data_IF_826739371343
#
_entry.id   IF_826739371343
#
_cell.length_a   1.000
_cell.length_b   1.000
_cell.length_c   1.000
_cell.angle_alpha   90.00
_cell.angle_beta   90.00
_cell.angle_gamma   90.00
#
_symmetry.space_group_name_H-M   'P 1'
#
loop_
_entity.id
_entity.type
_entity.pdbx_description
1 polymer ?
#
# COMPACT_ATOMS: atom_id res chain seq x y z
N UNK A 1 -11.84 24.79 1.53
CA UNK A 1 -11.74 23.21 2.55
C UNK A 1 -11.32 22.32 1.93
N UNK A 2 -10.16 21.52 2.63
CA UNK A 2 -9.43 20.03 1.75
C UNK A 2 -10.67 19.17 2.06
N UNK A 3 -10.95 18.65 0.60
CA UNK A 3 -11.71 16.91 0.83
C UNK A 3 -10.88 15.84 0.76
N UNK A 4 -11.17 14.53 1.26
CA UNK A 4 -10.48 13.85 1.08
C UNK A 4 -10.05 12.97 -0.14
N UNK A 5 -10.74 13.81 -1.93
CA UNK A 5 -9.78 13.60 -2.68
C UNK A 5 -8.59 14.35 -2.77
N UNK A 6 -8.82 15.99 -2.21
CA UNK A 6 -6.99 16.42 -2.28
C UNK A 6 -6.46 15.68 -1.60
N UNK A 7 -6.82 15.23 -0.06
CA UNK A 7 -5.67 14.43 0.73
C UNK A 7 -5.48 13.30 -0.21
N UNK A 8 -6.19 12.83 -0.93
CA UNK A 8 -5.66 11.41 -1.39
C UNK A 8 -4.58 11.90 -2.71
N UNK A 9 -4.76 13.15 -3.13
CA UNK A 9 -3.93 13.77 -4.20
C UNK A 9 -2.61 13.96 -3.57
N UNK A 10 -2.89 14.49 -2.67
CA UNK A 10 -1.39 15.02 -2.09
C UNK A 10 -0.62 13.64 -1.33
N UNK A 11 -0.79 12.58 -1.57
CA UNK A 11 -0.76 11.26 -0.57
C UNK A 11 0.82 10.63 -1.39
N UNK A 12 0.63 10.76 -2.71
CA UNK A 12 1.30 9.95 -3.88
C UNK A 12 0.78 8.04 -4.21
N UNK A 13 -0.61 8.25 -3.10
CA UNK A 13 -1.10 6.89 -2.87
C UNK A 13 -2.57 6.92 -3.91
N UNK A 14 -2.90 6.19 -4.54
CA UNK A 14 -3.89 5.78 -4.97
C UNK A 14 -5.03 5.17 -3.87
N UNK A 15 -6.51 5.36 -4.21
CA UNK A 15 -7.13 4.47 -3.19
C UNK A 15 -6.73 2.84 -2.51
N UNK A 16 -7.13 2.48 -3.81
CA UNK A 16 -6.79 0.98 -3.69
C UNK A 16 -5.16 0.54 -3.32
N UNK A 17 -4.17 1.31 -2.95
CA UNK A 17 -2.92 1.42 -2.39
C UNK A 17 -3.17 1.33 -0.71
N UNK A 18 -3.69 2.73 -0.84
CA UNK A 18 -4.35 2.91 0.88
C UNK A 18 -5.15 1.85 1.57
N UNK A 19 -5.84 1.59 1.03
CA UNK A 19 -6.72 0.64 1.36
C UNK A 19 -6.18 -1.42 1.48
N UNK A 20 -5.04 -1.14 0.44
CA UNK A 20 -4.14 -2.20 1.14
C UNK A 20 -3.62 -2.27 2.62
N UNK A 21 -3.01 -0.69 2.49
CA UNK A 21 -2.72 -0.33 4.05
C UNK A 21 -3.70 -0.25 5.29
N UNK A 22 -4.72 -0.08 4.91
CA UNK A 22 -5.88 -0.51 5.36
C UNK A 22 -5.96 -1.78 6.35
N UNK A 23 -5.93 -2.66 5.54
CA UNK A 23 -6.27 -4.34 5.42
C UNK A 23 -4.84 -5.17 6.44
N UNK A 24 -4.01 -4.26 5.78
CA UNK A 24 -3.08 -5.32 6.48
C UNK A 24 -2.74 -4.44 8.11
N UNK A 25 -2.87 -2.99 8.12
CA UNK A 25 -2.79 -2.70 9.85
C UNK A 25 -4.08 -2.43 10.37
N UNK A 26 -4.82 -2.50 9.55
CA UNK A 26 -6.27 -2.88 10.56
C UNK A 26 -6.46 -1.28 11.28
N UNK A 27 -6.86 -0.10 10.05
CA UNK A 27 -6.30 1.32 10.20
C UNK A 27 -7.43 1.84 9.42
N UNK A 28 -7.98 2.34 10.05
CA UNK A 28 -8.96 3.44 9.38
C UNK A 28 -8.16 4.20 7.79
N UNK A 29 -9.13 4.52 6.93
CA UNK A 29 -8.69 5.33 5.67
C UNK A 29 -7.48 6.25 5.63
N UNK A 30 -8.19 7.23 6.51
CA UNK A 30 -7.71 8.22 6.71
C UNK A 30 -5.50 8.03 7.66
N UNK A 31 -6.35 7.09 8.30
CA UNK A 31 -4.63 6.77 9.26
C UNK A 31 -4.07 6.35 8.21
N UNK A 32 -4.16 5.40 7.08
CA UNK A 32 -3.97 4.45 6.50
C UNK A 32 -2.98 5.38 5.43
N UNK A 33 -3.84 6.48 4.66
CA UNK A 33 -3.43 7.59 3.70
C UNK A 33 -2.25 8.34 4.28
N UNK A 34 -2.34 8.32 5.89
CA UNK A 34 -1.26 9.60 6.31
C UNK A 34 0.13 8.44 6.37
N UNK A 35 -0.22 7.29 7.21
CA UNK A 35 1.20 6.29 7.23
C UNK A 35 1.58 6.03 6.18
N UNK A 36 1.07 5.80 5.21
CA UNK A 36 1.40 5.46 3.82
C UNK A 36 2.42 6.15 2.63
N UNK A 37 1.55 7.70 3.23
CA UNK A 37 2.66 8.93 2.72
C UNK A 37 3.59 9.27 3.50
N UNK A 38 3.59 8.93 5.09
CA UNK A 38 4.98 8.98 5.55
C UNK A 38 5.66 7.94 5.45
N UNK A 39 5.84 7.33 4.99
CA UNK A 39 6.30 6.04 4.86
C UNK A 39 7.30 6.67 3.09
N UNK A 40 6.52 6.45 2.48
CA UNK A 40 6.96 7.62 0.24
C UNK A 40 8.06 8.62 0.79
N UNK A 41 8.29 9.44 2.01
CA UNK A 41 9.20 9.86 2.11
C UNK A 41 10.29 9.31 2.79
N UNK A 42 10.75 7.99 2.70
CA UNK A 42 11.38 6.73 3.12
C UNK A 42 12.21 6.33 2.13
N UNK A 43 12.77 5.80 2.06
CA UNK A 43 14.05 5.33 0.89
C UNK A 43 13.49 3.80 1.57
N UNK A 44 13.16 3.07 1.99
CA UNK A 44 12.62 1.91 2.82
C UNK A 44 10.82 1.45 2.48
N UNK A 45 10.53 3.37 2.10
CA UNK A 45 8.54 3.00 2.24
C UNK A 45 8.26 2.11 1.43
N UNK A 46 8.94 2.27 0.18
CA UNK A 46 8.29 1.68 -1.03
C UNK A 46 8.23 -0.08 -0.84
N UNK A 47 9.49 -0.58 -0.19
CA UNK A 47 9.52 -1.91 0.05
C UNK A 47 8.42 -2.28 1.37
N UNK A 48 8.38 -1.37 2.08
CA UNK A 48 7.31 -1.62 3.04
C UNK A 48 6.07 -1.78 2.93
N UNK A 49 5.66 -0.63 1.96
CA UNK A 49 4.07 -1.04 1.45
C UNK A 49 4.18 -2.12 0.60
N UNK A 50 4.60 -2.72 -0.53
CA UNK A 50 5.18 -3.56 -1.04
C UNK A 50 5.27 -5.08 0.09
N UNK A 51 5.72 -5.45 0.68
CA UNK A 51 5.21 -6.39 1.93
C UNK A 51 4.19 -6.28 2.23
N UNK A 52 3.49 -4.98 3.10
CA UNK A 52 2.00 -5.58 3.46
C UNK A 52 1.07 -6.00 2.36
N UNK A 53 1.33 -5.30 0.52
CA UNK A 53 0.42 -5.93 -0.21
C UNK A 53 0.55 -7.52 -0.18
N UNK A 54 2.14 -7.79 -0.29
CA UNK A 54 2.28 -9.29 -0.52
C UNK A 54 1.74 -10.21 0.84
N UNK A 55 1.90 -9.76 2.15
CA UNK A 55 1.59 -10.59 3.43
C UNK A 55 0.00 -10.37 2.93
N UNK A 56 -0.85 -9.25 2.31
CA UNK A 56 -1.92 -9.71 2.24
C UNK A 56 -2.77 -10.75 1.22
N UNK A 57 -1.76 -10.50 -0.09
CA UNK A 57 -2.45 -11.57 -1.18
C UNK A 57 -1.92 -13.14 -0.27
N UNK A 58 -0.54 -13.32 0.21
CA UNK A 58 -0.54 -14.62 0.77
C UNK A 58 -1.99 -14.92 1.68
N UNK A 59 -2.62 -14.43 2.39
CA UNK A 59 -3.21 -14.56 2.85
C UNK A 59 -4.33 -14.77 2.28
N UNK A 60 -4.78 -13.91 1.03
CA UNK A 60 -6.01 -14.42 0.77
C UNK A 60 -5.81 -15.70 -0.29
N UNK A 61 -4.69 -15.82 -0.54
CA UNK A 61 -4.43 -17.14 -1.77
C UNK A 61 -4.49 -18.32 -0.78
N UNK A 62 -4.11 -18.16 0.45
CA UNK A 62 -4.50 -19.50 1.54
C UNK A 62 -5.78 -19.66 1.93
N UNK A 63 -6.49 -18.49 1.69
CA UNK A 63 -8.07 -18.42 2.56
C UNK A 63 -8.58 -18.94 1.17
N UNK A 64 -8.40 -18.89 -0.03
CA UNK A 64 -8.89 -18.93 -1.25
C UNK A 64 -9.42 -18.07 -1.90
N UNK A 65 -9.62 -16.69 -0.99
CA UNK A 65 -10.26 -15.33 -2.05
C UNK A 65 -9.95 -15.18 -3.18
N UNK A 66 -9.40 -15.98 -4.32
CA UNK A 66 -9.09 -15.29 -5.22
C UNK A 66 -9.86 -14.39 -6.37
N UNK A 67 -11.10 -13.87 -5.95
CA UNK A 67 -12.07 -12.91 -6.81
C UNK A 67 -11.19 -10.90 -6.07
N UNK A 68 -10.51 -11.55 -4.48
CA UNK A 68 -9.88 -10.36 -4.14
C UNK A 68 -8.40 -10.42 -4.08
N UNK A 69 -7.77 -11.29 -4.61
CA UNK A 69 -6.35 -11.74 -4.72
C UNK A 69 -5.86 -10.92 -6.23
N UNK A 70 -6.30 -11.08 -6.78
CA UNK A 70 -6.31 -10.67 -8.48
C UNK A 70 -6.41 -8.93 -7.93
N UNK A 71 -7.51 -8.18 -8.15
CA UNK A 71 -7.34 -6.74 -8.04
C UNK A 71 -6.05 -6.42 -7.10
N UNK A 72 -5.91 -7.34 -6.12
CA UNK A 72 -4.88 -6.99 -4.88
C UNK A 72 -3.38 -6.93 -5.99
N UNK A 73 -3.30 -8.23 -6.62
CA UNK A 73 -2.11 -7.98 -7.72
C UNK A 73 -2.05 -7.24 -8.64
N UNK A 74 -2.78 -6.56 -9.10
CA UNK A 74 -2.65 -5.33 -10.07
C UNK A 74 -2.22 -4.06 -9.60
N UNK A 75 -3.08 -4.11 -7.97
CA UNK A 75 -2.59 -2.39 -7.47
C UNK A 75 -0.81 -2.86 -6.66
N UNK A 76 -0.56 -4.32 -6.48
CA UNK A 76 1.19 -4.64 -6.07
C UNK A 76 1.94 -4.25 -7.36
N UNK A 77 1.50 -4.62 -8.72
CA UNK A 77 2.01 -4.21 -9.46
C UNK A 77 2.15 -2.86 -10.31
N UNK A 78 1.04 -2.28 -10.10
CA UNK A 78 0.98 -0.34 -10.34
C UNK A 78 1.78 0.29 -9.72
N UNK A 79 1.65 -0.23 -8.59
CA UNK A 79 2.50 0.49 -7.36
C UNK A 79 3.86 0.40 -7.38
N UNK A 80 4.19 -0.75 -7.86
CA UNK A 80 5.50 -1.36 -7.98
C UNK A 80 6.12 -0.32 -9.50
N UNK A 81 5.31 -0.20 -10.35
CA UNK A 81 6.07 0.74 -11.83
C UNK A 81 5.92 2.47 -10.87
N UNK A 82 5.27 2.31 -9.89
CA UNK A 82 4.71 4.47 -10.14
C UNK A 82 6.13 4.09 -9.14
N UNK A 83 6.67 3.64 -7.80
CA UNK A 83 7.58 3.21 -6.80
C UNK A 83 8.71 1.87 -7.16
N UNK A 84 9.60 2.48 -8.19
CA UNK A 84 10.76 1.40 -8.46
C UNK A 84 11.75 1.45 -7.26
N UNK A 85 12.16 0.43 -7.24
CA UNK A 85 13.50 0.11 -6.51
C UNK A 85 13.10 0.08 -4.75
N UNK A 86 14.03 0.71 -3.96
CA UNK A 86 13.83 0.72 -2.58
C UNK A 86 14.87 -0.47 -1.60
N UNK A 87 14.94 0.37 -0.79
CA UNK A 87 16.50 -0.41 0.25
C UNK A 87 15.49 -1.43 1.35
N UNK A 88 15.75 -2.27 1.66
CA UNK A 88 14.68 -3.19 2.74
C UNK A 88 15.56 -2.62 4.29
N UNK A 89 14.57 -2.09 4.70
CA UNK A 89 14.70 -1.48 5.80
C UNK A 89 16.05 -2.27 6.58
N UNK A 90 15.71 -3.66 7.03
CA UNK A 90 16.74 -4.52 7.48
C UNK A 90 18.05 -4.67 7.67
N UNK A 91 18.45 -4.13 6.15
CA UNK A 91 19.47 -4.40 5.32
C UNK A 91 20.16 -3.01 5.42
N UNK A 92 19.47 -2.08 6.18
CA UNK A 92 20.23 -1.02 5.93
C UNK A 92 20.53 -0.27 7.47
#
# INVERSE_FOLDING_TARGET
MLTLADCIAFSDLLPEEIDEICCHERLGFMVALTKGHSFLERPWGPTAIRQMMRDNLTRLMRGGELKRAVPTLETYHRFQARHPGGVERRAA
#
